data_IF_843489288347
#
_entry.id   IF_843489288347
#
_cell.length_a   1.000
_cell.length_b   1.000
_cell.length_c   1.000
_cell.angle_alpha   90.00
_cell.angle_beta   90.00
_cell.angle_gamma   90.00
#
_symmetry.space_group_name_H-M   'P 1'
#
loop_
_entity.id
_entity.type
_entity.pdbx_description
1 polymer ?
#
# COMPACT_ATOMS: atom_id res chain seq x y z
N UNK A 1 -18.72 13.26 8.48
CA UNK A 1 -18.00 12.47 9.24
C UNK A 1 -16.74 12.73 9.24
N UNK A 2 -16.11 12.02 10.35
CA UNK A 2 -14.58 12.01 9.85
C UNK A 2 -13.61 10.78 9.68
N UNK A 3 -12.60 10.07 9.04
CA UNK A 3 -12.06 8.72 9.07
C UNK A 3 -10.92 9.01 9.81
N UNK A 4 -10.39 7.82 10.09
CA UNK A 4 -8.65 8.02 10.77
C UNK A 4 -8.35 6.79 9.44
N UNK A 5 -7.20 7.16 9.08
CA UNK A 5 -6.59 6.72 7.67
C UNK A 5 -5.23 6.09 8.24
N UNK A 6 -4.62 4.86 8.17
CA UNK A 6 -3.31 4.38 8.25
C UNK A 6 -2.97 3.84 6.62
N UNK A 7 -1.36 5.03 7.12
CA UNK A 7 -1.25 5.43 5.20
C UNK A 7 -0.07 4.85 5.48
N UNK A 8 1.07 4.55 3.93
CA UNK A 8 2.38 4.06 3.80
C UNK A 8 3.11 5.56 3.57
N UNK A 9 3.74 6.33 4.88
CA UNK A 9 4.72 7.41 4.43
C UNK A 9 5.69 7.66 3.14
N UNK A 10 5.85 6.66 2.71
CA UNK A 10 6.73 7.07 1.63
C UNK A 10 5.96 7.22 0.48
N UNK A 11 5.10 7.01 -0.06
CA UNK A 11 4.22 6.25 -0.93
C UNK A 11 2.69 7.47 -1.06
N UNK A 12 2.58 7.43 0.22
CA UNK A 12 1.17 8.54 0.47
C UNK A 12 -0.21 7.41 0.66
N UNK A 13 0.09 6.28 -0.17
CA UNK A 13 -1.07 5.48 0.02
C UNK A 13 -2.10 5.03 1.36
N UNK A 14 -3.30 5.23 1.44
CA UNK A 14 -4.03 5.03 2.16
C UNK A 14 -3.96 2.73 2.28
N UNK A 15 -3.38 2.56 3.65
CA UNK A 15 -3.43 0.90 3.51
C UNK A 15 -4.74 0.30 4.38
N UNK A 16 -5.20 1.15 5.21
CA UNK A 16 -6.46 0.76 5.46
C UNK A 16 -7.34 1.93 6.09
N UNK A 17 -8.59 2.21 6.32
CA UNK A 17 -9.44 3.11 6.66
C UNK A 17 -10.64 2.72 7.69
N UNK A 18 -10.78 3.41 8.52
CA UNK A 18 -10.77 3.39 9.96
C UNK A 18 -12.43 4.51 9.84
N UNK A 19 -13.85 3.68 9.90
CA UNK A 19 -14.84 5.10 10.58
C UNK A 19 -15.42 4.77 12.03
N UNK A 20 -14.55 5.64 12.73
CA UNK A 20 -15.16 5.93 14.58
C UNK A 20 -16.67 6.33 14.22
N UNK A 21 -17.69 5.12 14.64
CA UNK A 21 -18.92 5.18 15.17
C UNK A 21 -19.05 5.26 16.61
N UNK A 22 -19.29 6.26 16.88
CA UNK A 22 -19.30 6.47 18.42
C UNK A 22 -19.75 7.75 18.60
N UNK A 23 -21.11 8.36 19.34
CA UNK A 23 -20.24 9.69 20.07
C UNK A 23 -19.05 10.08 20.83
N UNK A 24 -18.75 11.01 20.94
CA UNK A 24 -18.47 11.19 22.02
C UNK A 24 -18.83 11.55 23.62
N UNK A 25 -19.00 10.59 24.23
CA UNK A 25 -19.05 10.16 25.58
C UNK A 25 -18.43 10.80 26.53
N UNK A 26 -18.12 12.15 26.67
CA UNK A 26 -17.38 12.60 27.18
C UNK A 26 -16.66 12.24 28.61
N UNK A 27 -15.89 11.00 28.80
CA UNK A 27 -15.35 11.46 29.56
C UNK A 27 -13.89 10.97 29.15
N UNK A 28 -12.77 12.01 28.69
CA UNK A 28 -11.36 11.78 27.94
C UNK A 28 -12.22 12.47 27.13
N UNK A 29 -11.08 13.34 26.42
CA UNK A 29 -10.68 14.13 25.11
C UNK A 29 -10.05 12.99 24.48
N UNK A 30 -10.66 12.12 23.89
CA UNK A 30 -9.72 10.49 23.34
C UNK A 30 -9.49 11.10 21.84
N UNK A 31 -7.98 11.35 22.09
CA UNK A 31 -7.48 11.60 20.68
C UNK A 31 -7.61 9.93 19.89
N UNK A 32 -7.37 10.61 17.96
CA UNK A 32 -7.09 9.44 17.40
C UNK A 32 -6.93 7.76 17.87
N UNK A 33 -6.94 6.77 18.06
CA UNK A 33 -6.08 5.41 18.27
C UNK A 33 -4.25 6.04 17.70
N UNK A 34 -3.88 5.64 18.58
CA UNK A 34 -2.25 5.85 18.02
C UNK A 34 -2.33 4.56 17.25
N UNK A 35 -0.86 4.79 16.43
CA UNK A 35 -0.55 4.26 14.93
C UNK A 35 -0.18 2.77 15.90
N UNK A 36 0.31 2.79 16.95
CA UNK A 36 0.81 1.75 17.34
C UNK A 36 -0.26 0.47 17.67
N UNK A 37 -1.74 1.31 18.10
CA UNK A 37 -2.73 0.74 18.16
C UNK A 37 -3.69 0.23 16.88
N UNK A 38 -3.22 0.52 15.54
CA UNK A 38 -3.95 0.28 14.10
C UNK A 38 -2.66 -0.65 13.57
N UNK A 39 -1.44 -0.83 13.51
CA UNK A 39 -0.30 -0.73 13.22
C UNK A 39 0.34 -1.81 13.67
N UNK A 40 0.29 -3.24 12.76
CA UNK A 40 1.09 -4.65 13.37
C UNK A 40 0.38 -5.59 12.87
N UNK A 41 0.57 -6.64 13.81
CA UNK A 41 -0.54 -7.91 13.28
C UNK A 41 -2.03 -7.40 13.36
N UNK A 42 -2.61 -6.08 13.88
CA UNK A 42 -4.33 -6.07 13.39
C UNK A 42 -4.40 -5.30 12.13
N UNK A 43 -3.14 -5.21 11.79
CA UNK A 43 -3.49 -4.76 9.76
C UNK A 43 -2.88 -5.61 8.84
N UNK A 44 -2.50 -6.44 8.88
CA UNK A 44 -2.08 -7.58 7.92
C UNK A 44 -2.72 -7.10 6.25
N UNK A 45 -2.52 -6.50 5.50
CA UNK A 45 -2.54 -7.43 4.58
C UNK A 45 -3.24 -8.89 3.82
N UNK A 46 -3.86 -9.32 3.20
CA UNK A 46 -3.99 -10.59 3.62
C UNK A 46 -4.07 -10.90 1.85
N UNK A 47 -3.56 -12.13 1.30
CA UNK A 47 -3.76 -12.35 -0.10
C UNK A 47 -4.19 -13.71 0.23
N UNK A 48 -5.54 -14.44 -0.86
CA UNK A 48 -5.70 -15.92 -0.58
C UNK A 48 -4.47 -16.47 -1.91
N UNK A 49 -3.54 -16.66 -1.28
CA UNK A 49 -2.59 -18.05 -2.44
C UNK A 49 -3.80 -19.13 -2.81
N UNK A 50 -2.85 -19.46 -3.98
CA UNK A 50 -3.85 -20.28 -4.62
C UNK A 50 -4.74 -21.74 -4.37
N UNK A 51 -4.02 -22.42 -3.21
CA UNK A 51 -4.50 -23.62 -2.30
C UNK A 51 -5.34 -23.56 -1.17
N UNK A 52 -5.36 -22.12 -1.22
CA UNK A 52 -6.68 -21.43 -0.01
C UNK A 52 -5.64 -21.25 1.01
N UNK A 53 -4.28 -21.41 1.12
CA UNK A 53 -3.26 -20.17 1.90
C UNK A 53 -3.60 -18.94 1.70
N UNK A 54 -3.10 -18.33 2.56
CA UNK A 54 -3.19 -16.75 3.00
C UNK A 54 -1.80 -16.60 3.11
N UNK A 55 -1.09 -15.49 1.91
CA UNK A 55 -0.12 -14.53 2.20
C UNK A 55 -0.70 -13.52 3.32
N UNK A 56 -0.07 -13.49 4.18
CA UNK A 56 0.14 -11.92 5.33
C UNK A 56 1.60 -10.96 4.73
N UNK A 57 1.21 -9.71 4.14
CA UNK A 57 1.99 -8.90 4.01
C UNK A 57 2.11 -7.90 4.88
N UNK A 58 3.30 -8.14 5.82
CA UNK A 58 3.41 -7.44 7.41
C UNK A 58 4.23 -5.48 6.53
N UNK A 59 3.37 -5.00 6.62
CA UNK A 59 3.85 -3.51 6.23
C UNK A 59 4.58 -2.89 7.83
N UNK A 60 5.78 -2.63 7.48
CA UNK A 60 6.27 -2.25 8.88
C UNK A 60 5.77 -0.64 9.87
N UNK A 61 5.63 -1.00 10.88
CA UNK A 61 5.39 0.40 11.77
C UNK A 61 5.72 1.76 11.15
N UNK A 62 6.95 1.82 11.46
CA UNK A 62 7.92 2.59 10.73
C UNK A 62 7.47 3.44 9.74
N UNK A 63 6.78 2.40 8.71
CA UNK A 63 6.86 3.29 7.15
C UNK A 63 5.33 3.47 7.99
N UNK A 64 4.77 3.49 8.06
CA UNK A 64 3.30 3.63 8.37
C UNK A 64 3.11 4.94 8.99
N UNK A 65 2.07 5.80 8.84
CA UNK A 65 1.36 6.87 9.26
C UNK A 65 -0.05 6.93 9.76
N UNK A 66 -0.55 7.61 10.46
CA UNK A 66 -1.87 7.77 10.70
C UNK A 66 -2.23 9.33 10.61
N UNK A 67 -3.67 9.59 9.72
CA UNK A 67 -4.20 10.95 9.54
C UNK A 67 -5.97 10.02 10.02
N UNK A 68 -5.92 11.83 10.53
CA UNK A 68 -7.81 11.69 10.59
C UNK A 68 -7.74 13.15 9.69
N UNK A 69 -8.68 12.49 8.51
CA UNK A 69 -9.47 13.03 7.04
C UNK A 69 -10.47 12.70 6.84
N UNK A 70 -11.15 14.18 6.22
CA UNK A 70 -12.32 13.99 6.14
C UNK A 70 -13.16 12.89 5.56
N UNK A 71 -14.44 12.62 5.72
CA UNK A 71 -15.04 11.39 4.90
C UNK A 71 -15.17 11.43 3.77
N UNK A 72 -14.34 10.22 3.16
CA UNK A 72 -14.29 10.21 1.07
C UNK A 72 -14.85 9.27 0.97
N UNK A 73 -15.77 9.21 0.02
CA UNK A 73 -16.28 8.28 -0.60
C UNK A 73 -15.44 7.10 -1.38
N UNK A 74 -15.62 5.57 -0.93
CA UNK A 74 -15.22 4.47 -1.33
C UNK A 74 -13.64 4.28 0.07
N UNK A 75 -13.49 5.14 0.10
CA UNK A 75 -11.65 4.73 0.59
C UNK A 75 -11.95 3.72 2.08
N UNK A 76 -13.47 3.49 2.63
CA UNK A 76 -13.44 2.28 3.32
C UNK A 76 -13.54 0.83 1.99
N UNK A 77 -13.70 1.05 1.41
CA UNK A 77 -14.30 -0.09 0.55
C UNK A 77 -12.90 -0.53 -0.46
N UNK A 78 -12.03 0.46 -0.87
CA UNK A 78 -10.51 0.13 -1.78
C UNK A 78 -9.42 1.56 -1.21
N UNK A 79 -9.55 1.09 0.01
CA UNK A 79 -8.26 2.04 0.37
C UNK A 79 -6.91 2.62 -0.32
N UNK A 80 -6.79 0.84 -1.23
CA UNK A 80 -5.22 1.74 -1.89
C UNK A 80 -5.52 2.60 -3.02
N UNK A 81 -6.88 3.00 -3.28
CA UNK A 81 -6.99 3.86 -4.79
C UNK A 81 -7.43 5.39 -3.85
N UNK A 82 -6.36 5.23 -2.73
CA UNK A 82 -6.35 6.75 -2.24
C UNK A 82 -4.96 7.02 -1.49
N UNK A 83 -4.71 8.27 -1.69
CA UNK A 83 -3.72 8.80 -1.14
C UNK A 83 -3.29 9.92 -0.35
N UNK A 84 -3.14 9.91 0.94
CA UNK A 84 -2.49 11.34 1.80
C UNK A 84 -1.57 12.18 1.16
N UNK A 85 -1.90 12.94 1.06
CA UNK A 85 -0.54 14.33 0.48
C UNK A 85 -0.50 15.14 1.66
N UNK A 86 0.98 15.43 1.71
CA UNK A 86 1.35 16.27 3.04
C UNK A 86 1.53 17.50 2.97
N UNK A 87 1.14 18.53 3.40
CA UNK A 87 1.64 20.37 3.67
C UNK A 87 3.03 20.60 3.22
N UNK A 88 3.67 21.53 2.83
CA UNK A 88 4.99 21.75 3.24
C UNK A 88 5.45 21.63 4.83
N UNK A 89 5.08 21.91 6.04
CA UNK A 89 4.77 21.75 6.70
C UNK A 89 5.02 20.09 7.47
N UNK A 90 4.73 19.19 6.86
CA UNK A 90 4.93 17.83 6.90
C UNK A 90 3.46 17.14 7.41
N UNK A 91 2.32 18.05 7.88
CA UNK A 91 1.18 17.80 8.12
C UNK A 91 0.11 16.97 6.87
N UNK A 92 -0.68 15.89 7.53
CA UNK A 92 -1.58 15.58 6.10
C UNK A 92 -2.23 15.99 6.30
N UNK A 93 -2.70 16.35 4.70
CA UNK A 93 -4.12 17.09 4.22
C UNK A 93 -5.68 16.37 4.87
N UNK A 94 -6.07 16.79 5.34
CA UNK A 94 -7.59 16.70 5.49
C UNK A 94 -8.52 16.11 4.34
N UNK A 95 -7.99 16.20 2.89
CA UNK A 95 -8.57 15.65 2.11
C UNK A 95 -7.98 14.45 1.88
N UNK A 96 -8.49 13.51 1.00
CA UNK A 96 -7.68 12.03 0.60
C UNK A 96 -7.53 12.72 -0.75
N UNK A 97 -6.76 12.28 -1.69
CA UNK A 97 -6.42 12.16 -3.24
C UNK A 97 -6.81 10.77 -3.68
N UNK A 98 -7.72 11.02 -4.72
CA UNK A 98 -8.18 9.90 -5.36
C UNK A 98 -6.55 9.56 -6.45
N UNK A 99 -6.19 8.31 -6.11
CA UNK A 99 -4.57 7.76 -7.26
C UNK A 99 -4.77 7.39 -8.45
N UNK A 100 -4.43 7.80 -9.42
CA UNK A 100 -4.16 7.16 -10.93
C UNK A 100 -4.63 5.79 -11.15
N UNK A 101 -5.77 5.07 -11.48
CA UNK A 101 -6.09 4.08 -11.92
C UNK A 101 -4.80 3.27 -12.49
N UNK A 102 -4.44 2.18 -11.60
CA UNK A 102 -3.97 0.93 -12.35
C UNK A 102 -4.23 -0.08 -12.92
N UNK A 103 -4.18 -0.16 -13.86
CA UNK A 103 -5.49 -1.38 -14.45
C UNK A 103 -4.74 -2.64 -14.09
N UNK A 104 -5.11 -3.44 -13.98
CA UNK A 104 -5.16 -5.02 -13.37
C UNK A 104 -4.73 -5.77 -14.46
N UNK A 105 -3.16 -5.30 -14.91
CA UNK A 105 -2.91 -5.97 -16.33
C UNK A 105 -1.88 -7.30 -16.14
N UNK A 106 -1.33 -8.75 -16.45
CA UNK A 106 -0.30 -9.42 -16.11
C UNK A 106 0.94 -9.00 -16.16
N UNK A 107 1.30 -7.86 -17.25
CA UNK A 107 2.07 -7.38 -17.55
C UNK A 107 2.56 -6.20 -16.64
N UNK A 108 2.07 -5.89 -16.10
CA UNK A 108 2.19 -4.73 -14.83
C UNK A 108 2.85 -4.78 -13.71
N UNK A 109 2.90 -6.19 -13.24
CA UNK A 109 3.52 -6.74 -12.47
C UNK A 109 3.93 -8.14 -12.43
N UNK A 110 5.52 -8.18 -12.94
CA UNK A 110 5.54 -9.62 -13.64
C UNK A 110 7.07 -10.01 -12.58
N UNK A 111 6.47 -10.86 -11.69
CA UNK A 111 7.49 -12.12 -10.78
C UNK A 111 8.23 -13.36 -11.48
N UNK A 112 9.36 -12.62 -11.49
CA UNK A 112 10.64 -13.72 -11.90
C UNK A 112 11.39 -14.09 -10.80
N UNK A 113 12.19 -15.36 -10.81
CA UNK A 113 13.46 -15.72 -9.75
C UNK A 113 14.50 -14.87 -9.12
N UNK A 114 14.87 -13.50 -9.94
CA UNK A 114 15.71 -12.80 -9.98
C UNK A 114 14.70 -11.59 -9.93
N UNK A 115 13.93 -10.73 -9.70
CA UNK A 115 13.01 -9.95 -9.02
C UNK A 115 11.80 -9.24 -9.81
N UNK A 116 11.09 -8.71 -9.24
CA UNK A 116 10.17 -8.09 -9.36
C UNK A 116 10.19 -7.04 -10.24
N UNK A 117 9.40 -6.86 -11.62
CA UNK A 117 9.39 -6.18 -12.91
C UNK A 117 7.75 -4.95 -12.42
N UNK A 118 7.83 -3.95 -12.62
CA UNK A 118 6.64 -2.80 -12.15
C UNK A 118 6.40 -1.94 -13.40
N UNK A 119 5.31 -2.17 -13.78
CA UNK A 119 5.22 -1.45 -15.27
C UNK A 119 3.93 -0.44 -15.27
N UNK A 120 4.66 0.92 -14.91
CA UNK A 120 3.06 1.66 -15.10
C UNK A 120 2.44 2.36 -16.79
N UNK A 121 1.32 2.69 -17.02
CA UNK A 121 1.13 2.92 -18.44
C UNK A 121 1.70 4.12 -19.02
N UNK A 122 2.04 5.31 -18.30
CA UNK A 122 2.60 6.38 -18.76
C UNK A 122 3.88 6.43 -18.32
N UNK A 123 5.33 7.16 -18.73
CA UNK A 123 6.43 7.44 -18.37
C UNK A 123 5.76 8.73 -17.21
N UNK A 124 6.99 8.26 -16.20
CA UNK A 124 6.71 9.29 -15.20
C UNK A 124 7.26 10.47 -14.96
N UNK A 125 6.77 11.79 -14.73
CA UNK A 125 7.37 12.50 -15.15
C UNK A 125 8.66 13.25 -13.96
N UNK A 126 8.57 12.69 -12.65
CA UNK A 126 9.63 13.00 -11.67
C UNK A 126 10.18 11.13 -11.40
N UNK A 127 11.09 11.08 -10.76
CA UNK A 127 11.43 9.97 -10.16
C UNK A 127 10.06 9.21 -9.30
N UNK A 128 9.34 8.23 -9.59
CA UNK A 128 8.57 7.81 -8.96
C UNK A 128 8.92 6.86 -7.51
N UNK A 129 8.93 7.09 -6.12
CA UNK A 129 8.93 6.24 -5.35
C UNK A 129 7.81 5.10 -5.24
N UNK A 130 8.61 3.78 -5.09
CA UNK A 130 7.81 2.11 -5.26
C UNK A 130 8.09 1.89 -4.07
N UNK A 131 7.19 1.10 -3.22
CA UNK A 131 7.38 -0.09 -2.23
C UNK A 131 6.39 -1.15 -2.61
N UNK A 132 7.34 -2.46 -2.49
CA UNK A 132 6.55 -3.94 -2.90
C UNK A 132 6.49 -4.87 -1.69
N UNK A 133 6.04 -5.40 -1.61
CA UNK A 133 5.96 -6.41 -0.59
C UNK A 133 5.72 -7.90 -1.21
N UNK A 134 6.83 -9.16 -1.38
CA UNK A 134 6.56 -10.48 -1.71
C UNK A 134 6.82 -11.24 -0.79
N UNK A 135 5.24 -12.12 -0.45
CA UNK A 135 5.40 -13.49 0.46
C UNK A 135 4.97 -14.50 -0.15
N UNK A 136 5.39 -15.67 0.26
CA UNK A 136 4.89 -17.38 0.47
C UNK A 136 4.18 -17.61 1.65
N UNK A 137 3.63 -16.98 2.58
CA UNK A 137 3.38 -17.18 3.89
C UNK A 137 4.36 -17.21 4.67
N UNK A 138 5.67 -17.88 4.71
CA UNK A 138 6.71 -18.05 5.08
C UNK A 138 7.55 -17.03 5.62
N UNK A 139 8.35 -16.66 4.44
CA UNK A 139 8.69 -15.52 3.95
C UNK A 139 8.33 -14.31 3.28
N UNK A 140 8.38 -13.13 3.87
CA UNK A 140 8.05 -11.50 3.17
C UNK A 140 9.36 -11.01 2.97
N UNK A 141 9.62 -10.43 1.40
CA UNK A 141 10.46 -10.06 0.97
C UNK A 141 9.81 -7.87 1.12
N UNK A 142 10.68 -7.19 1.60
CA UNK A 142 10.08 -5.87 1.54
C UNK A 142 11.17 -5.50 0.36
N UNK A 143 10.87 -4.49 -0.84
CA UNK A 143 11.33 -3.94 -1.88
C UNK A 143 11.06 -2.46 -1.42
N UNK A 144 12.23 -1.91 -1.81
CA UNK A 144 11.99 -0.87 -1.88
C UNK A 144 12.88 -0.19 -3.22
N UNK A 145 12.30 0.98 -3.96
CA UNK A 145 12.98 1.23 -5.24
C UNK A 145 12.26 2.85 -6.02
N UNK A 146 12.51 3.29 -7.36
CA UNK A 146 12.21 3.96 -7.81
C UNK A 146 11.85 4.15 -9.40
N UNK A 147 10.57 4.07 -10.31
CA UNK A 147 10.73 4.20 -11.38
C UNK A 147 10.93 5.70 -12.05
N UNK A 148 12.20 5.83 -12.95
CA UNK A 148 13.19 6.85 -13.22
C UNK A 148 11.87 7.62 -13.72
N UNK A 149 12.47 8.95 -13.95
CA UNK A 149 11.77 9.77 -14.65
C UNK A 149 12.32 9.70 -16.22
N UNK A 150 10.80 10.03 -16.53
CA UNK A 150 10.73 9.33 -18.36
C UNK A 150 11.12 7.79 -18.53
N UNK A 151 10.90 7.06 -17.58
CA UNK A 151 10.63 5.42 -17.93
C UNK A 151 9.10 5.49 -17.44
N UNK A 152 8.79 4.23 -17.67
CA UNK A 152 7.46 2.95 -17.50
C UNK A 152 7.74 1.91 -16.74
N UNK A 153 8.86 1.77 -16.16
CA UNK A 153 9.05 0.51 -15.62
C UNK A 153 10.40 0.21 -14.42
N UNK A 154 9.89 -0.12 -13.49
CA UNK A 154 11.67 -0.42 -12.56
C UNK A 154 11.68 -2.08 -12.44
N UNK A 155 12.71 -3.09 -12.54
CA UNK A 155 12.97 -4.21 -11.74
C UNK A 155 13.70 -3.93 -10.09
N UNK A 156 12.91 -4.64 -9.14
CA UNK A 156 13.63 -4.46 -7.79
C UNK A 156 13.74 -5.82 -7.65
N UNK A 157 15.20 -6.20 -6.79
CA UNK A 157 16.00 -7.37 -7.00
C UNK A 157 15.42 -7.90 -5.67
N UNK A 158 15.39 -9.25 -5.73
CA UNK A 158 14.41 -10.49 -4.72
C UNK A 158 14.82 -11.50 -5.74
N UNK A 159 15.28 -12.56 -4.93
CA UNK A 159 15.78 -14.02 -5.34
C UNK A 159 14.50 -14.60 -4.66
N UNK A 160 13.99 -15.21 -5.88
CA UNK A 160 12.84 -16.57 -5.14
C UNK A 160 12.81 -17.69 -6.05
N UNK A 161 11.90 -18.89 -5.78
CA UNK A 161 12.06 -19.88 -6.27
C UNK A 161 10.94 -20.17 -7.45
N UNK A 162 11.68 -20.75 -8.64
CA UNK A 162 10.90 -20.77 -9.63
C UNK A 162 9.67 -21.85 -9.37
N UNK A 163 8.45 -21.17 -10.09
CA UNK A 163 7.22 -22.05 -9.90
C UNK A 163 6.41 -21.61 -8.87
N UNK A 164 7.20 -21.22 -7.85
CA UNK A 164 6.25 -20.82 -6.43
C UNK A 164 5.34 -19.37 -6.59
N UNK A 165 4.26 -19.40 -5.41
CA UNK A 165 3.28 -18.74 -5.66
C UNK A 165 3.56 -17.55 -4.73
N UNK A 166 3.28 -16.22 -4.35
CA UNK A 166 3.48 -15.56 -3.79
C UNK A 166 2.26 -14.21 -3.67
N UNK A 167 1.64 -13.49 -2.22
CA UNK A 167 1.22 -12.54 -2.37
C UNK A 167 1.94 -11.15 -2.78
N UNK A 168 1.25 -10.65 -3.58
CA UNK A 168 2.52 -8.94 -3.96
C UNK A 168 1.38 -7.64 -3.57
N UNK A 169 2.09 -7.06 -2.85
CA UNK A 169 1.39 -5.97 -2.55
C UNK A 169 2.42 -4.93 -3.11
N UNK A 170 2.13 -4.29 -3.89
CA UNK A 170 2.86 -2.68 -5.07
C UNK A 170 2.01 -1.13 -4.72
N UNK A 171 2.80 -0.83 -3.92
CA UNK A 171 2.47 0.82 -4.15
C UNK A 171 3.43 1.92 -4.53
N UNK A 172 3.05 2.26 -6.06
CA UNK A 172 3.76 3.45 -6.71
C UNK A 172 3.59 4.45 -6.05
N UNK A 173 4.20 5.87 -6.12
CA UNK A 173 3.62 7.27 -5.58
C UNK A 173 2.60 7.38 -6.76
N UNK A 174 1.35 8.17 -6.42
CA UNK A 174 0.45 8.70 -7.27
C UNK A 174 -0.51 7.74 -7.98
N UNK A 175 -0.62 6.29 -7.74
CA UNK A 175 -0.97 5.14 -8.75
C UNK A 175 -1.68 4.14 -7.67
N UNK A 176 -3.15 4.08 -8.32
CA UNK A 176 -3.54 2.83 -7.41
C UNK A 176 -3.01 2.31 -6.77
N UNK A 177 -2.70 1.41 -5.49
CA UNK A 177 -1.94 0.24 -4.80
C UNK A 177 -2.37 -0.87 -5.62
N UNK A 178 -1.44 -1.78 -5.87
CA UNK A 178 -2.00 -3.23 -6.22
C UNK A 178 -1.66 -4.57 -5.07
N UNK A 179 -2.98 -5.24 -4.85
CA UNK A 179 -2.59 -5.98 -4.06
C UNK A 179 -2.85 -7.51 -5.03
N UNK A 180 -2.39 -8.60 -5.64
CA UNK A 180 -2.51 -9.58 -6.07
C UNK A 180 -1.87 -10.71 -5.86
N UNK A 181 -1.68 -11.95 -6.34
CA UNK A 181 -1.09 -13.43 -6.28
C UNK A 181 -0.30 -13.24 -7.86
N UNK A 182 0.89 -13.58 -7.60
CA UNK A 182 1.78 -13.85 -8.29
C UNK A 182 2.77 -14.96 -8.63
N UNK A 183 2.83 -16.09 -9.53
CA UNK A 183 3.44 -16.73 -10.13
C UNK A 183 4.89 -16.96 -10.68
N UNK A 184 6.36 -17.11 -9.50
CA UNK A 184 7.90 -16.77 -10.29
C UNK A 184 7.50 -17.63 -11.40
N UNK A 185 8.03 -16.71 -12.30
CA UNK A 185 8.04 -17.60 -14.00
C UNK A 185 9.51 -17.88 -14.25
#
# INVERSE_FOLDING_TARGET
MALTVVYAADTGHVVGALALTGARTGVGTGAPPEVADLVGSALPLRVSLDDGRIATLPLSARELAVASVDDEPGALADPLSFGVEVTTDGKPKPALVRLASWPDNPDNIALAADGLTLTVQVAVARPTPVVALVSDEQNTHVLAGEIPAQQTQVKLPVTLVAGSVHGVLVLAAGWAGQLRTEKVT
#
